data_IF_147063869145
#
_entry.id   IF_147063869145
#
_cell.length_a   1.000
_cell.length_b   1.000
_cell.length_c   1.000
_cell.angle_alpha   90.00
_cell.angle_beta   90.00
_cell.angle_gamma   90.00
#
_symmetry.space_group_name_H-M   'P 1'
#
loop_
_entity.id
_entity.type
_entity.pdbx_description
1 polymer ?
#
# COMPACT_ATOMS: atom_id res chain seq x y z
N UNK A 1 21.98 4.81 -4.35
CA UNK A 1 21.12 3.42 -4.76
C UNK A 1 21.09 3.02 -2.81
N UNK A 2 21.49 3.28 -2.23
CA UNK A 2 21.04 2.70 -0.55
C UNK A 2 19.57 3.23 -0.43
N UNK A 3 18.92 4.18 -0.75
CA UNK A 3 18.00 4.64 -0.52
C UNK A 3 16.58 3.38 -1.38
N UNK A 4 17.18 3.41 -2.55
CA UNK A 4 16.40 2.57 -3.09
C UNK A 4 16.17 1.04 -2.82
N UNK A 5 17.31 0.30 -2.58
CA UNK A 5 17.56 -0.77 -1.45
C UNK A 5 16.79 -0.80 -0.67
N UNK A 6 16.96 0.19 0.11
CA UNK A 6 16.05 0.18 1.54
C UNK A 6 14.70 0.40 1.36
N UNK A 7 14.05 0.97 0.33
CA UNK A 7 12.79 0.80 0.22
C UNK A 7 12.03 -0.40 -0.03
N UNK A 8 12.87 -1.48 -1.21
CA UNK A 8 12.74 -2.54 -1.29
C UNK A 8 12.70 -3.63 -0.40
N UNK A 9 13.94 -3.56 0.36
CA UNK A 9 13.58 -4.09 1.25
C UNK A 9 12.29 -4.24 2.12
N UNK A 10 12.02 -3.11 2.53
CA UNK A 10 11.11 -2.55 3.12
C UNK A 10 9.71 -2.80 2.87
N UNK A 11 9.63 -2.89 1.60
CA UNK A 11 8.57 -3.49 0.82
C UNK A 11 8.20 -4.69 1.00
N UNK A 12 9.39 -5.33 0.78
CA UNK A 12 9.68 -6.75 0.84
C UNK A 12 9.29 -7.31 2.03
N UNK A 13 9.42 -6.48 3.28
CA UNK A 13 8.85 -7.43 4.81
C UNK A 13 7.65 -6.80 4.95
N UNK A 14 6.99 -5.73 4.38
CA UNK A 14 5.84 -5.27 4.75
C UNK A 14 4.43 -6.19 3.67
N UNK A 15 5.33 -6.95 2.71
CA UNK A 15 4.39 -7.46 1.79
C UNK A 15 3.67 -9.06 2.59
N UNK A 16 4.78 -9.24 3.11
CA UNK A 16 5.01 -10.65 3.95
C UNK A 16 4.49 -10.51 4.98
N UNK A 17 3.86 -9.48 5.96
CA UNK A 17 3.50 -8.65 6.73
C UNK A 17 2.40 -9.39 6.77
N UNK A 18 1.42 -8.60 5.21
CA UNK A 18 -0.05 -8.55 4.88
C UNK A 18 -0.29 -9.75 3.90
N UNK A 19 0.24 -10.14 3.36
CA UNK A 19 0.13 -11.38 2.57
C UNK A 19 -0.55 -12.13 2.93
N UNK A 20 -1.33 -12.42 4.36
CA UNK A 20 -2.15 -13.49 4.53
C UNK A 20 -3.27 -12.55 5.01
N UNK A 21 -3.63 -11.38 5.21
CA UNK A 21 -4.76 -10.51 5.80
C UNK A 21 -5.84 -10.47 4.83
N UNK A 22 -7.60 -10.37 5.55
CA UNK A 22 -8.06 -10.49 4.52
C UNK A 22 -8.35 -9.24 3.96
N UNK A 23 -8.60 -9.03 2.27
CA UNK A 23 -8.74 -8.29 1.90
C UNK A 23 -7.89 -8.26 0.62
N UNK A 24 -6.64 -8.98 0.42
CA UNK A 24 -5.28 -9.20 0.05
C UNK A 24 -5.54 -9.79 -1.06
N UNK A 25 -5.52 -9.74 -2.03
CA UNK A 25 -5.55 -11.22 -3.36
C UNK A 25 -4.76 -11.61 -3.89
N UNK A 26 -3.62 -10.49 -4.20
CA UNK A 26 -2.15 -10.67 -4.53
C UNK A 26 -1.64 -9.22 -3.92
N UNK A 27 -0.16 -9.44 -3.99
CA UNK A 27 0.85 -8.71 -3.68
C UNK A 27 1.91 -8.95 -4.84
N UNK A 28 1.96 -7.53 -5.47
CA UNK A 28 3.47 -7.88 -6.31
C UNK A 28 4.43 -6.47 -5.85
N UNK A 29 5.40 -6.65 -6.06
CA UNK A 29 6.72 -5.61 -6.06
C UNK A 29 7.35 -5.87 -7.11
N UNK A 30 7.97 -4.72 -7.63
CA UNK A 30 8.64 -4.27 -8.82
C UNK A 30 9.58 -3.10 -8.70
N UNK A 31 10.99 -2.92 -7.88
CA UNK A 31 11.88 -2.60 -7.43
C UNK A 31 11.29 -1.84 -6.15
N UNK A 32 11.08 -0.59 -6.33
CA UNK A 32 10.33 0.62 -5.32
C UNK A 32 8.40 0.80 -5.31
N UNK A 33 8.49 0.04 -6.16
CA UNK A 33 6.70 0.05 -6.81
C UNK A 33 5.87 -1.50 -5.98
N UNK A 34 5.11 -1.38 -4.94
CA UNK A 34 4.43 -2.07 -4.53
C UNK A 34 3.10 -2.01 -4.95
N UNK A 35 2.58 -3.36 -5.83
CA UNK A 35 1.08 -3.30 -6.20
C UNK A 35 0.28 -4.09 -5.18
N UNK A 36 -0.61 -3.77 -4.80
CA UNK A 36 -1.91 -4.55 -4.04
C UNK A 36 -3.06 -4.64 -5.09
N UNK A 37 -3.53 -5.95 -4.98
CA UNK A 37 -4.87 -6.43 -5.31
C UNK A 37 -5.81 -6.83 -4.56
N UNK A 38 -6.90 -5.97 -4.26
CA UNK A 38 -8.16 -6.05 -3.64
C UNK A 38 -8.65 -7.49 -3.78
N UNK A 39 -9.30 -8.09 -2.61
CA UNK A 39 -10.54 -8.28 -3.29
C UNK A 39 -11.56 -7.78 -3.81
N UNK A 40 -12.08 -8.19 -4.65
CA UNK A 40 -13.38 -7.51 -5.39
C UNK A 40 -14.58 -8.37 -4.84
N UNK A 41 -15.56 -7.85 -4.30
CA UNK A 41 -16.75 -8.86 -4.14
C UNK A 41 -17.90 -8.37 -5.19
N UNK A 42 -18.40 -8.25 -5.09
CA UNK A 42 -19.96 -7.50 -5.54
C UNK A 42 -20.59 -6.32 -5.22
N UNK A 43 -19.22 -5.65 -3.95
CA UNK A 43 -19.61 -4.21 -3.30
C UNK A 43 -18.23 -3.53 -3.74
N UNK A 44 -18.10 -2.39 -4.76
CA UNK A 44 -16.91 -2.05 -4.94
C UNK A 44 -17.00 -1.23 -4.22
N UNK A 45 -17.76 -0.58 -3.19
CA UNK A 45 -17.14 0.60 -2.15
C UNK A 45 -16.31 0.04 -1.52
N UNK A 46 -15.52 -1.18 -0.67
CA UNK A 46 -14.63 -1.20 -0.07
C UNK A 46 -13.57 -0.80 -0.60
N UNK A 47 -13.27 -0.64 -2.20
CA UNK A 47 -12.15 -0.25 -2.95
C UNK A 47 -11.97 1.21 -2.95
N UNK A 48 -13.24 1.87 -3.02
CA UNK A 48 -13.79 3.15 -3.10
C UNK A 48 -13.27 4.16 -1.96
N UNK A 49 -13.48 3.12 -0.46
CA UNK A 49 -13.36 3.76 0.70
C UNK A 49 -11.73 3.88 1.11
N UNK A 50 -11.23 2.28 0.44
CA UNK A 50 -9.76 2.15 1.04
C UNK A 50 -8.90 3.43 0.10
N UNK A 51 -9.19 3.72 -1.46
CA UNK A 51 -8.46 4.47 -2.05
C UNK A 51 -8.50 5.90 -1.10
N UNK A 52 -9.97 6.14 -1.12
CA UNK A 52 -10.37 7.58 -0.14
C UNK A 52 -9.48 7.78 0.78
N UNK A 53 -9.42 6.77 1.67
CA UNK A 53 -9.15 6.90 3.28
C UNK A 53 -7.45 7.44 3.00
N UNK A 54 -6.66 6.58 1.89
CA UNK A 54 -5.30 6.81 1.51
C UNK A 54 -4.69 7.90 1.14
N UNK A 55 -5.74 8.58 0.28
CA UNK A 55 -5.16 9.37 -0.90
C UNK A 55 -4.52 10.51 0.02
N UNK A 56 -5.29 11.17 0.81
CA UNK A 56 -4.82 12.51 1.50
C UNK A 56 -3.46 12.20 2.27
N UNK A 57 -3.51 10.98 3.27
CA UNK A 57 -2.15 10.35 3.63
C UNK A 57 -1.58 10.40 2.76
N UNK A 58 -1.16 9.72 1.94
CA UNK A 58 -0.57 9.67 0.99
C UNK A 58 0.54 11.34 0.15
N UNK A 59 -0.70 11.63 -0.26
CA UNK A 59 0.00 13.15 -0.78
C UNK A 59 0.13 13.94 0.28
N UNK A 60 -0.15 13.98 1.35
CA UNK A 60 0.88 14.73 2.24
C UNK A 60 2.41 14.36 2.30
N UNK A 61 2.61 13.40 1.94
CA UNK A 61 4.24 12.33 2.08
C UNK A 61 4.66 12.61 0.71
N UNK A 62 4.23 13.30 -0.34
CA UNK A 62 4.71 13.07 -1.73
C UNK A 62 5.14 11.25 -2.04
N UNK A 63 3.64 10.97 -2.15
CA UNK A 63 3.33 9.59 -2.56
C UNK A 63 2.20 9.21 -3.11
N UNK A 64 3.25 8.60 -4.54
CA UNK A 64 1.87 8.39 -5.32
C UNK A 64 1.51 7.03 -5.37
N UNK A 65 0.22 7.53 -5.11
CA UNK A 65 -1.10 6.59 -4.94
C UNK A 65 -1.67 6.15 -6.43
N UNK A 66 -1.97 5.04 -6.97
CA UNK A 66 -2.55 4.93 -8.23
C UNK A 66 -3.46 3.95 -8.40
N UNK A 67 -4.65 4.34 -8.35
CA UNK A 67 -5.78 3.45 -8.24
C UNK A 67 -5.85 2.52 -10.28
N UNK A 68 -5.95 1.39 -10.26
CA UNK A 68 -6.53 0.62 -11.48
C UNK A 68 -6.86 -0.17 -11.22
N UNK A 69 -8.39 -0.52 -11.59
CA UNK A 69 -9.72 -1.53 -11.26
C UNK A 69 -8.93 -1.58 -9.86
N UNK A 70 -8.68 -3.38 -9.13
CA UNK A 70 -9.17 -3.24 -8.05
C UNK A 70 -7.83 -3.43 -7.72
N UNK A 71 -6.94 -2.84 -7.89
CA UNK A 71 -5.09 -2.63 -8.09
C UNK A 71 -4.66 -1.35 -7.32
N UNK A 72 -4.14 -1.75 -6.43
CA UNK A 72 -3.18 -0.04 -5.73
C UNK A 72 -2.15 -0.14 -6.10
N UNK A 73 -1.09 0.74 -6.95
CA UNK A 73 0.26 0.71 -6.59
C UNK A 73 0.26 1.93 -5.60
N UNK A 74 1.56 1.84 -5.10
CA UNK A 74 2.35 2.74 -4.08
C UNK A 74 3.46 3.05 -4.63
N UNK A 75 4.08 3.95 -4.77
CA UNK A 75 5.24 4.63 -5.11
C UNK A 75 5.91 5.51 -4.27
N UNK A 76 6.49 5.45 -3.55
CA UNK A 76 7.40 6.43 -2.59
C UNK A 76 8.24 7.27 -3.09
N UNK A 77 8.67 8.40 -2.67
CA UNK A 77 10.03 9.21 -3.42
C UNK A 77 11.20 8.21 -2.79
N UNK A 78 12.02 8.26 -3.52
CA UNK A 78 13.90 7.53 -3.12
C UNK A 78 13.88 8.24 -1.58
N UNK A 79 13.45 9.52 -1.63
CA UNK A 79 13.85 10.29 -0.10
C UNK A 79 13.29 9.97 1.48
N UNK A 80 12.22 9.15 0.87
CA UNK A 80 11.51 8.84 1.94
C UNK A 80 12.03 8.48 3.18
N UNK A 81 11.96 8.60 4.66
CA UNK A 81 12.31 8.43 5.82
C UNK A 81 11.57 6.81 5.89
N UNK A 82 12.38 5.85 7.23
CA UNK A 82 11.88 5.13 7.37
C UNK A 82 10.53 5.00 8.60
N UNK A 83 10.61 5.96 9.01
CA UNK A 83 9.65 6.84 10.07
C UNK A 83 8.00 6.86 9.19
N UNK A 84 8.16 7.28 8.27
CA UNK A 84 7.51 7.68 7.43
C UNK A 84 6.97 6.73 6.56
N UNK A 85 7.77 5.52 6.01
CA UNK A 85 7.53 4.62 5.25
C UNK A 85 6.31 4.02 6.50
N UNK A 86 7.11 3.66 7.80
CA UNK A 86 6.43 2.92 8.63
C UNK A 86 4.76 3.22 8.91
N UNK A 87 4.49 4.43 9.04
CA UNK A 87 3.36 5.27 8.86
C UNK A 87 2.30 5.03 7.62
N UNK A 88 3.15 5.01 6.40
CA UNK A 88 2.57 4.59 5.44
C UNK A 88 1.90 3.14 5.44
N UNK A 89 2.79 2.04 5.78
CA UNK A 89 2.43 0.62 5.91
C UNK A 89 1.51 0.50 7.13
N UNK A 90 1.26 1.25 8.27
CA UNK A 90 0.17 1.27 9.10
C UNK A 90 -0.68 1.64 8.84
N UNK A 91 -0.89 2.73 7.76
CA UNK A 91 -2.18 3.21 7.83
C UNK A 91 -2.69 2.11 6.57
N UNK A 92 -1.98 1.53 5.80
CA UNK A 92 -2.56 0.28 4.79
C UNK A 92 -3.19 -0.65 5.69
N UNK A 93 -2.70 -0.72 6.41
CA UNK A 93 -2.79 -2.07 7.18
C UNK A 93 -4.29 -2.14 8.15
N UNK A 94 -4.20 -0.51 8.88
CA UNK A 94 -5.70 0.13 9.41
C UNK A 94 -6.76 -0.14 8.10
N UNK A 95 -6.38 0.20 6.79
CA UNK A 95 -7.35 0.55 6.13
C UNK A 95 -7.75 -0.98 6.08
N UNK A 96 -6.91 -1.73 5.87
CA UNK A 96 -7.46 -3.56 5.66
C UNK A 96 -8.13 -4.26 7.06
N UNK A 97 -7.51 -3.92 7.76
CA UNK A 97 -8.42 -4.82 9.14
C UNK A 97 -9.76 -3.67 9.09
N UNK A 98 -10.06 -2.47 8.91
CA UNK A 98 -11.39 -1.54 8.66
C UNK A 98 -12.38 -2.20 7.48
N UNK A 99 -11.81 -2.63 7.07
CA UNK A 99 -12.83 -3.02 5.13
C UNK A 99 -12.78 -4.30 5.01
N UNK A 100 -12.37 -4.90 5.65
CA UNK A 100 -12.18 -6.51 5.06
C UNK A 100 -11.93 -7.18 6.41
N UNK A 101 -12.52 -6.71 7.64
CA UNK A 101 -12.19 -6.97 9.04
C UNK A 101 -13.26 -8.54 9.06
#
# INVERSE_FOLDING_TARGET
>A
WENIDRIIERHRVFAKRIESKKGIRDLRQQGTILAMELESGDDTSYFSGIRDSLYQFFMDRNILLRPLGNVIYILPPYCISDADLDEVYNAIEDCLDTYFN
#
